data_IF_598520972455
#
_entry.id   IF_598520972455
#
_cell.length_a   1.000
_cell.length_b   1.000
_cell.length_c   1.000
_cell.angle_alpha   90.00
_cell.angle_beta   90.00
_cell.angle_gamma   90.00
#
_symmetry.space_group_name_H-M   'P 1'
#
loop_
_entity.id
_entity.type
_entity.pdbx_description
1 polymer ?
#
# COMPACT_ATOMS: atom_id res chain seq x y z
N UNK A 1 -3.99 -2.24 -3.76
CA UNK A 1 -3.88 -1.29 -4.14
C UNK A 1 -4.81 -0.23 -3.55
N UNK A 2 -5.68 0.37 -4.30
CA UNK A 2 -6.82 1.30 -4.33
C UNK A 2 -8.10 1.54 -2.89
N UNK A 3 -7.80 0.07 -2.68
CA UNK A 3 -8.82 -0.25 -1.11
C UNK A 3 -7.98 -0.26 -0.39
N UNK A 4 -7.35 -0.60 -0.27
CA UNK A 4 -6.06 -0.16 1.20
C UNK A 4 -5.30 1.10 1.45
N UNK A 5 -4.85 1.53 0.16
CA UNK A 5 -3.98 3.09 0.25
C UNK A 5 -5.11 4.25 0.42
N UNK A 6 -6.55 4.08 0.15
CA UNK A 6 -7.18 5.08 0.12
C UNK A 6 -8.95 4.68 0.98
N UNK A 7 -9.40 3.97 0.77
CA UNK A 7 -10.77 3.42 1.68
C UNK A 7 -10.56 2.96 2.89
N UNK A 8 -9.39 2.27 3.00
CA UNK A 8 -9.04 1.42 4.03
C UNK A 8 -8.06 2.70 5.18
N UNK A 9 -7.34 3.00 4.08
CA UNK A 9 -5.83 3.98 4.95
C UNK A 9 -6.63 5.32 5.61
N UNK A 10 -7.83 5.62 5.94
CA UNK A 10 -8.40 7.29 6.02
C UNK A 10 -7.36 7.83 7.00
N UNK A 11 -7.47 7.19 8.25
CA UNK A 11 -6.60 7.75 9.34
C UNK A 11 -5.43 7.30 9.55
N UNK A 12 -4.88 7.99 10.50
CA UNK A 12 -3.36 7.45 10.44
C UNK A 12 -3.17 5.89 11.54
N UNK A 13 -3.97 6.06 12.15
CA UNK A 13 -4.08 4.50 12.97
C UNK A 13 -4.54 3.45 12.00
N UNK A 14 -5.44 3.80 10.74
CA UNK A 14 -5.77 2.80 10.02
C UNK A 14 -4.31 2.39 9.32
N UNK A 15 -3.40 3.43 8.63
CA UNK A 15 -2.49 3.60 7.91
C UNK A 15 -1.17 2.86 8.47
N UNK A 16 -0.77 3.39 10.20
CA UNK A 16 0.35 2.83 10.80
C UNK A 16 -0.07 1.56 11.75
N UNK A 17 -0.86 1.54 11.98
CA UNK A 17 -1.36 0.32 13.30
C UNK A 17 -1.99 1.18 14.09
N UNK A 18 -1.91 0.48 15.50
CA UNK A 18 -2.61 1.18 17.21
C UNK A 18 -1.32 1.03 16.88
N UNK A 19 -1.00 2.31 18.39
CA UNK A 19 0.05 2.34 19.57
C UNK A 19 0.44 1.17 20.18
N UNK A 20 1.49 1.15 20.09
CA UNK A 20 2.56 -0.15 21.24
C UNK A 20 3.25 0.92 21.82
N UNK A 21 3.58 0.56 23.04
CA UNK A 21 4.23 1.05 24.34
C UNK A 21 5.01 0.12 24.92
N UNK A 22 6.04 0.60 26.01
CA UNK A 22 6.33 0.05 26.34
C UNK A 22 5.95 -0.42 27.92
N UNK A 23 5.62 -1.70 28.07
CA UNK A 23 5.29 -2.32 29.02
C UNK A 23 3.93 -2.83 28.71
N UNK A 24 3.32 -2.52 27.24
CA UNK A 24 2.01 -3.53 26.36
C UNK A 24 2.32 -4.91 25.96
N UNK A 25 1.60 -5.43 25.70
CA UNK A 25 1.46 -7.15 25.54
C UNK A 25 2.08 -6.87 24.11
N UNK A 26 2.71 -8.02 23.09
CA UNK A 26 3.02 -7.51 21.67
C UNK A 26 1.25 -7.75 21.24
N UNK A 27 1.29 -6.83 20.17
CA UNK A 27 0.64 -6.48 19.54
C UNK A 27 0.29 -7.82 18.33
N UNK A 28 -1.25 -8.04 18.38
CA UNK A 28 -2.18 -8.70 17.94
C UNK A 28 -2.51 -8.62 16.29
N UNK A 29 -2.31 -9.86 15.31
CA UNK A 29 -2.65 -9.37 13.69
C UNK A 29 -3.82 -7.96 13.72
N UNK A 30 -4.93 -7.69 14.56
CA UNK A 30 -5.65 -6.55 14.46
C UNK A 30 -4.77 -5.40 14.52
N UNK A 31 -3.94 -5.39 15.40
CA UNK A 31 -3.17 -3.92 15.45
C UNK A 31 -2.82 -3.40 14.56
N UNK A 32 -2.90 -4.32 13.25
CA UNK A 32 -1.54 -3.94 11.98
C UNK A 32 -2.56 -2.79 11.14
N UNK A 33 -1.58 -1.56 10.66
CA UNK A 33 -1.55 -0.93 9.97
C UNK A 33 -2.32 -2.02 8.61
N UNK A 34 -3.35 -1.25 8.03
CA UNK A 34 -4.09 -1.54 6.25
C UNK A 34 -2.54 -2.53 5.37
N UNK A 35 -1.79 -1.61 5.10
CA UNK A 35 -0.80 -1.98 4.03
C UNK A 35 0.20 -3.16 5.09
N UNK A 36 0.57 -2.73 5.91
CA UNK A 36 0.99 -4.27 6.61
C UNK A 36 -0.03 -5.13 6.35
N UNK A 37 -0.92 -5.40 7.29
CA UNK A 37 -2.35 -6.47 6.91
C UNK A 37 -2.38 -7.43 5.70
N UNK A 38 -2.35 -6.12 5.00
CA UNK A 38 -2.69 -6.71 3.45
C UNK A 38 -1.70 -7.03 2.87
N UNK A 39 -1.01 -6.32 1.66
CA UNK A 39 -0.67 -5.98 0.67
C UNK A 39 0.98 -6.38 1.10
N UNK A 40 1.45 -6.08 2.07
CA UNK A 40 2.47 -6.46 2.98
C UNK A 40 2.34 -7.59 3.02
N UNK A 41 1.67 -8.29 3.81
CA UNK A 41 2.21 -9.56 4.44
C UNK A 41 1.82 -10.76 3.02
N UNK A 42 0.90 -10.22 2.36
CA UNK A 42 0.57 -11.05 0.94
C UNK A 42 1.76 -11.64 0.36
N UNK A 43 2.65 -10.32 -0.25
CA UNK A 43 3.94 -10.56 -1.10
C UNK A 43 4.98 -11.29 -0.32
N UNK A 44 4.97 -11.12 1.23
CA UNK A 44 6.20 -11.94 1.83
C UNK A 44 5.34 -13.56 1.28
N UNK A 45 4.46 -14.07 1.71
CA UNK A 45 3.79 -15.50 1.91
C UNK A 45 4.06 -15.75 0.60
N UNK A 46 4.08 -14.68 -0.62
CA UNK A 46 3.51 -14.90 -2.03
C UNK A 46 5.22 -15.26 -2.48
N UNK A 47 6.29 -14.69 -2.02
CA UNK A 47 7.40 -14.63 -2.23
C UNK A 47 8.46 -15.97 -1.21
N UNK A 48 7.46 -16.04 -0.34
CA UNK A 48 8.56 -17.12 0.68
C UNK A 48 9.21 -18.50 -0.14
N UNK A 49 9.92 -18.86 0.12
CA UNK A 49 10.19 -20.56 -0.38
C UNK A 49 9.73 -21.74 0.83
N UNK A 50 8.87 -22.29 0.29
CA UNK A 50 8.39 -23.17 1.19
C UNK A 50 8.91 -24.57 0.86
N UNK A 51 10.18 -24.94 2.19
CA UNK A 51 10.37 -25.86 1.91
C UNK A 51 9.90 -27.27 2.43
N UNK A 52 9.06 -26.37 4.07
CA UNK A 52 7.85 -27.76 4.50
C UNK A 52 6.47 -26.59 4.39
N UNK A 53 5.44 -26.80 4.52
CA UNK A 53 4.25 -26.05 4.42
C UNK A 53 3.94 -25.48 6.01
N UNK A 54 4.73 -26.20 6.63
CA UNK A 54 4.93 -25.66 8.35
C UNK A 54 5.74 -24.85 8.30
N UNK A 55 7.02 -24.28 7.71
CA UNK A 55 8.27 -23.94 7.50
C UNK A 55 8.18 -22.97 6.66
N UNK A 56 8.07 -21.92 6.37
CA UNK A 56 8.39 -21.02 4.97
C UNK A 56 9.66 -20.32 5.70
N UNK A 57 10.38 -20.24 4.68
CA UNK A 57 11.67 -19.18 4.82
C UNK A 57 11.76 -18.29 4.12
N UNK A 58 13.12 -17.30 4.17
CA UNK A 58 13.04 -16.10 3.30
C UNK A 58 12.08 -15.15 3.25
N UNK A 59 11.05 -15.04 2.48
CA UNK A 59 10.57 -14.12 2.14
C UNK A 59 9.09 -14.30 2.55
N UNK A 60 9.30 -15.54 3.09
CA UNK A 60 7.74 -15.98 3.90
C UNK A 60 7.68 -16.03 5.60
N UNK A 61 9.25 -15.78 6.16
CA UNK A 61 9.20 -15.78 7.37
C UNK A 61 10.13 -14.96 7.76
N UNK A 62 9.70 -13.41 8.77
CA UNK A 62 10.47 -12.78 9.50
C UNK A 62 11.63 -12.70 10.07
N UNK A 63 11.78 -14.21 9.89
CA UNK A 63 13.53 -13.78 10.93
C UNK A 63 14.41 -14.35 9.60
N UNK A 64 14.23 -15.03 8.69
CA UNK A 64 14.91 -15.12 7.19
C UNK A 64 14.56 -14.43 6.15
N UNK A 65 13.66 -13.16 6.35
CA UNK A 65 13.38 -12.32 5.35
C UNK A 65 14.21 -11.47 4.80
N UNK A 66 15.01 -11.29 5.53
CA UNK A 66 16.20 -10.36 5.27
C UNK A 66 17.48 -10.88 4.73
N UNK A 67 17.69 -12.20 4.58
CA UNK A 67 17.98 -12.77 3.77
C UNK A 67 18.08 -12.73 2.18
N UNK A 68 17.06 -13.14 1.57
CA UNK A 68 16.66 -12.76 0.58
C UNK A 68 16.75 -11.10 0.32
N UNK A 69 17.59 -11.03 -0.58
CA UNK A 69 18.15 -9.70 -1.29
C UNK A 69 16.94 -8.65 -2.00
N UNK A 70 15.75 -9.34 -2.20
CA UNK A 70 14.51 -8.91 -3.00
C UNK A 70 13.35 -7.90 -1.52
N UNK A 71 13.69 -8.32 -0.49
CA UNK A 71 13.30 -8.02 0.85
C UNK A 71 13.36 -6.45 0.92
N UNK A 72 14.29 -5.91 0.56
CA UNK A 72 15.35 -4.33 0.66
C UNK A 72 14.28 -3.46 -0.66
N UNK A 73 14.36 -4.14 -2.15
CA UNK A 73 13.29 -3.74 -2.68
C UNK A 73 12.02 -3.50 -2.53
N UNK A 74 11.22 -4.54 -1.76
CA UNK A 74 9.85 -4.96 -1.57
C UNK A 74 10.10 -3.52 -0.53
N UNK A 75 10.33 -3.42 0.47
CA UNK A 75 10.40 -2.89 1.37
C UNK A 75 10.60 -1.31 1.30
N UNK A 76 11.55 -0.88 0.30
CA UNK A 76 11.79 0.53 -0.23
C UNK A 76 10.77 0.91 -1.12
N UNK A 77 9.74 0.07 -1.65
CA UNK A 77 8.68 0.20 -2.28
C UNK A 77 7.24 0.16 -1.05
N UNK A 78 7.60 -0.46 -0.21
CA UNK A 78 6.63 -0.03 1.21
C UNK A 78 6.84 1.47 1.91
N UNK A 79 7.98 1.52 1.90
CA UNK A 79 8.42 3.22 2.20
C UNK A 79 7.67 4.34 1.02
N UNK A 80 7.97 3.69 0.06
CA UNK A 80 7.42 5.27 -1.05
C UNK A 80 5.90 5.04 -1.28
N UNK A 81 5.55 3.71 -0.27
CA UNK A 81 3.53 3.65 -0.43
C UNK A 81 3.74 4.98 0.61
N UNK A 82 4.10 5.29 2.13
CA UNK A 82 3.97 5.98 2.87
C UNK A 82 4.21 7.29 2.32
N UNK A 83 4.93 7.68 1.20
CA UNK A 83 4.93 9.30 0.88
C UNK A 83 4.53 8.95 -0.68
N UNK A 84 3.68 8.30 -0.97
CA UNK A 84 2.57 8.80 -1.54
C UNK A 84 1.37 9.28 -1.18
N UNK A 85 0.78 8.18 0.49
CA UNK A 85 -0.28 8.57 1.35
C UNK A 85 -0.31 9.63 1.76
N UNK A 86 0.51 10.10 1.83
CA UNK A 86 1.18 11.90 2.55
C UNK A 86 0.68 12.90 1.20
N UNK A 87 1.64 12.51 0.27
CA UNK A 87 1.72 13.59 -1.07
C UNK A 87 0.04 13.57 -1.35
N UNK A 88 -0.27 12.39 -2.14
CA UNK A 88 -1.06 11.95 -3.37
C UNK A 88 -2.53 11.86 -2.09
N UNK A 89 -2.69 11.06 -1.11
CA UNK A 89 -3.86 10.60 -0.81
C UNK A 89 -4.02 11.94 0.67
N UNK A 90 -3.29 12.20 0.72
CA UNK A 90 -3.36 13.87 1.63
C UNK A 90 -3.77 13.01 3.38
N UNK A 91 -2.88 11.93 3.58
CA UNK A 91 -2.43 11.16 4.65
C UNK A 91 -2.22 12.18 5.96
N UNK A 92 -1.97 12.04 7.06
CA UNK A 92 -1.17 12.74 8.19
C UNK A 92 -0.05 12.13 8.97
N UNK A 93 1.07 12.17 9.44
CA UNK A 93 1.47 11.31 10.35
C UNK A 93 0.72 11.50 11.69
N UNK A 94 1.07 10.76 12.86
CA UNK A 94 0.91 10.29 14.00
C UNK A 94 1.73 11.38 14.73
N UNK A 95 1.20 11.96 15.48
CA UNK A 95 1.61 13.21 16.08
C UNK A 95 1.88 13.20 17.75
N UNK A 96 1.63 11.41 18.21
CA UNK A 96 1.77 11.28 19.65
C UNK A 96 3.10 11.52 20.35
N UNK A 97 3.88 12.30 21.28
CA UNK A 97 4.69 12.34 21.74
C UNK A 97 5.40 11.16 21.82
N UNK A 98 4.89 10.40 22.31
CA UNK A 98 5.57 8.87 22.84
C UNK A 98 5.62 7.86 21.27
N UNK A 99 4.81 8.08 20.12
CA UNK A 99 5.19 7.23 18.96
C UNK A 99 6.48 8.37 18.20
N UNK A 100 6.33 9.55 18.59
CA UNK A 100 7.78 10.73 17.87
C UNK A 100 9.22 10.22 18.10
N UNK A 101 8.97 9.99 19.87
CA UNK A 101 9.98 10.00 20.94
C UNK A 101 10.83 8.40 21.03
N UNK A 102 9.73 7.41 20.13
CA UNK A 102 9.83 5.99 19.85
C UNK A 102 11.66 5.73 19.23
N UNK A 103 12.85 5.19 19.70
CA UNK A 103 13.93 5.09 18.82
C UNK A 103 14.18 3.51 18.92
N UNK A 104 15.27 3.65 17.85
CA UNK A 104 16.10 2.12 17.68
C UNK A 104 16.91 2.69 17.22
N UNK A 105 17.67 1.31 17.33
CA UNK A 105 19.47 1.32 17.75
C UNK A 105 19.65 0.55 16.42
N UNK A 106 20.68 1.05 14.90
CA UNK A 106 21.19 0.76 14.20
C UNK A 106 22.54 0.57 14.26
N UNK A 107 23.15 -0.60 13.30
CA UNK A 107 24.36 0.01 13.22
C UNK A 107 24.82 1.03 11.76
N UNK A 108 25.37 2.05 11.42
CA UNK A 108 25.50 2.57 10.94
C UNK A 108 26.78 1.97 9.61
N UNK A 109 27.14 2.66 8.36
CA UNK A 109 28.39 2.11 7.75
C UNK A 109 29.85 2.23 8.23
N UNK A 110 29.89 2.71 9.04
CA UNK A 110 31.59 3.21 9.87
C UNK A 110 31.49 1.63 11.01
N UNK A 111 30.38 0.81 11.39
CA UNK A 111 29.63 -0.33 11.93
C UNK A 111 29.59 0.53 13.65
N UNK A 112 29.69 1.18 13.47
CA UNK A 112 28.99 2.37 14.91
C UNK A 112 27.64 2.37 15.31
N UNK A 113 26.75 1.82 16.83
CA UNK A 113 25.69 2.08 16.63
C UNK A 113 24.97 3.46 17.16
N UNK A 114 24.10 3.58 16.25
CA UNK A 114 23.08 5.48 16.31
C UNK A 114 21.69 5.08 16.56
N UNK A 115 21.43 5.69 17.47
CA UNK A 115 19.78 5.87 17.66
C UNK A 115 19.70 6.91 17.03
N UNK A 116 18.24 6.27 16.21
CA UNK A 116 17.09 7.05 15.26
C UNK A 116 15.80 6.98 16.22
N UNK A 117 15.32 8.40 16.39
CA UNK A 117 14.06 8.16 15.97
C UNK A 117 13.01 8.49 15.46
N UNK A 118 11.74 8.00 15.42
CA UNK A 118 10.39 8.40 14.47
C UNK A 118 10.38 9.68 14.02
N UNK A 119 10.68 10.69 14.86
CA UNK A 119 10.29 12.51 15.20
C UNK A 119 11.64 12.63 13.28
N UNK A 120 12.79 12.13 13.46
CA UNK A 120 13.94 12.27 12.82
C UNK A 120 13.81 11.52 11.23
N UNK A 121 12.94 10.63 11.12
CA UNK A 121 12.84 9.85 9.55
C UNK A 121 11.32 10.81 9.05
N UNK A 122 10.91 11.63 9.56
CA UNK A 122 9.04 11.78 8.68
C UNK A 122 9.53 12.67 7.61
N UNK A 123 10.48 12.76 7.26
CA UNK A 123 10.97 13.83 5.74
C UNK A 123 12.43 12.72 5.33
N UNK A 124 11.73 12.73 3.89
CA UNK A 124 12.62 11.54 3.38
C UNK A 124 13.87 12.26 2.41
N UNK A 125 13.77 13.56 2.17
CA UNK A 125 14.64 14.39 1.75
C UNK A 125 15.66 15.16 2.75
N UNK A 126 15.08 15.04 4.08
CA UNK A 126 16.32 15.44 5.38
C UNK A 126 17.17 13.91 5.41
N UNK A 127 16.91 12.80 5.24
CA UNK A 127 17.43 11.89 5.06
C UNK A 127 18.60 11.47 3.68
N UNK A 128 18.01 12.41 2.89
CA UNK A 128 19.12 12.50 1.95
C UNK A 128 18.29 11.57 0.40
N UNK A 129 17.33 11.06 0.42
CA UNK A 129 16.51 10.89 -0.39
C UNK A 129 15.10 10.91 -0.76
N UNK A 130 14.52 10.43 -2.51
CA UNK A 130 13.18 10.46 -2.93
C UNK A 130 13.40 9.57 -3.64
N UNK A 131 12.18 9.64 -3.94
CA UNK A 131 11.75 8.40 -5.19
C UNK A 131 11.44 8.95 -6.33
N UNK A 132 10.95 8.18 -7.34
CA UNK A 132 11.03 8.71 -8.84
C UNK A 132 9.59 8.61 -9.07
N UNK A 133 9.16 9.46 -9.68
CA UNK A 133 7.75 9.87 -10.15
C UNK A 133 7.32 9.12 -11.08
N UNK A 134 6.96 7.89 -10.73
CA UNK A 134 6.34 6.92 -11.62
C UNK A 134 4.92 7.13 -11.48
N UNK A 135 4.03 7.14 -13.00
CA UNK A 135 2.66 6.82 -13.00
C UNK A 135 2.15 5.93 -11.49
N UNK A 136 0.91 6.62 -11.31
CA UNK A 136 0.06 5.52 -10.33
C UNK A 136 -1.18 5.23 -10.42
N UNK A 137 -1.60 4.00 -11.37
CA UNK A 137 -2.37 3.87 -12.36
C UNK A 137 -3.58 3.52 -11.56
N UNK A 138 -3.48 2.89 -10.28
CA UNK A 138 -4.68 2.42 -9.20
C UNK A 138 -5.20 3.52 -8.74
N UNK A 139 -4.41 5.08 -8.94
CA UNK A 139 -5.13 6.12 -8.21
C UNK A 139 -5.91 7.00 -9.54
N UNK A 140 -5.65 6.93 -10.35
CA UNK A 140 -6.33 7.07 -11.44
C UNK A 140 -7.75 6.55 -11.96
N UNK A 141 -7.57 4.94 -11.76
CA UNK A 141 -8.36 4.09 -11.96
C UNK A 141 -9.88 4.84 -11.42
N UNK A 142 -9.65 4.62 -10.33
CA UNK A 142 -10.76 5.55 -9.36
C UNK A 142 -11.73 6.45 -9.70
N UNK A 143 -11.06 7.85 -9.87
CA UNK A 143 -11.15 8.95 -10.53
C UNK A 143 -12.23 8.58 -11.84
N UNK A 144 -12.12 7.76 -12.63
CA UNK A 144 -12.84 7.46 -14.33
C UNK A 144 -13.75 5.98 -13.68
N UNK A 145 -14.11 5.38 -12.04
CA UNK A 145 -15.46 4.69 -11.70
C UNK A 145 -16.24 5.81 -11.17
N UNK A 146 -15.97 7.13 -11.13
CA UNK A 146 -17.02 8.03 -10.46
C UNK A 146 -17.81 8.99 -11.86
N UNK A 147 -17.31 8.64 -12.77
CA UNK A 147 -17.57 8.77 -14.30
C UNK A 147 -18.46 7.66 -14.85
N UNK A 148 -19.93 7.57 -14.47
CA UNK A 148 -20.55 6.38 -15.14
C UNK A 148 -20.59 7.04 -16.81
N UNK A 149 -20.08 6.59 -17.68
CA UNK A 149 -20.34 6.43 -19.36
C UNK A 149 -22.10 6.52 -19.03
N UNK A 150 -22.15 7.54 -19.01
CA UNK A 150 -23.99 7.66 -19.68
C UNK A 150 -23.95 6.85 -21.24
N UNK A 151 -24.36 5.91 -21.17
CA UNK A 151 -24.73 5.35 -22.21
C UNK A 151 -24.88 5.96 -23.50
N UNK A 152 -23.84 6.14 -24.19
CA UNK A 152 -24.08 6.62 -25.32
C UNK A 152 -24.99 5.82 -26.52
N UNK A 153 -26.30 6.43 -26.78
CA UNK A 153 -27.35 5.64 -27.69
C UNK A 153 -26.85 5.97 -28.85
N UNK A 154 -25.74 4.73 -29.38
CA UNK A 154 -25.75 4.94 -30.63
C UNK A 154 -27.16 4.92 -31.40
N UNK A 155 -27.39 5.44 -32.24
CA UNK A 155 -28.67 6.05 -32.69
C UNK A 155 -28.42 5.36 -34.24
N UNK A 156 -29.13 4.03 -33.81
CA UNK A 156 -28.82 2.75 -35.31
C UNK A 156 -30.03 3.36 -35.53
N UNK A 157 -29.26 4.05 -36.82
CA UNK A 157 -30.17 4.43 -38.23
C UNK A 157 -30.47 3.19 -39.16
N UNK A 158 -31.39 2.30 -38.82
CA UNK A 158 -31.43 1.40 -39.85
C UNK A 158 -33.08 1.42 -40.23
N UNK A 159 -33.02 1.97 -41.30
CA UNK A 159 -34.13 1.06 -42.43
C UNK A 159 -35.84 1.01 -41.86
N UNK A 160 -36.47 2.00 -41.96
CA UNK A 160 -38.04 1.19 -42.13
C UNK A 160 -38.00 -0.07 -42.98
N UNK A 161 -38.51 -1.22 -42.89
CA UNK A 161 -39.72 -1.47 -43.83
C UNK A 161 -40.81 -1.26 -43.97
N UNK A 162 -41.38 -0.82 -44.91
CA UNK A 162 -42.88 -0.59 -45.18
C UNK A 162 -43.34 -2.14 -45.47
N UNK A 163 -44.32 -2.30 -44.58
CA UNK A 163 -45.45 -3.78 -45.30
C UNK A 163 -46.26 -2.87 -45.69
N UNK A 164 -46.23 -3.00 -47.23
CA UNK A 164 -47.39 -2.55 -48.24
C UNK A 164 -47.91 -4.54 -48.84
N UNK A 165 -49.52 -4.77 -48.66
CA UNK A 165 -50.04 -5.82 -49.17
C UNK A 165 -50.13 -5.57 -50.66
N UNK A 166 -49.93 -6.82 -50.85
CA UNK A 166 -50.51 -7.07 -52.10
C UNK A 166 -50.85 -8.54 -52.12
N UNK A 167 -52.40 -8.58 -53.03
CA UNK A 167 -53.30 -9.74 -52.62
C UNK A 167 -52.96 -10.43 -53.84
N UNK A 168 -54.09 -11.87 -53.46
CA UNK A 168 -54.02 -13.15 -54.15
C UNK A 168 -54.22 -12.59 -55.86
N UNK A 169 -54.22 -13.80 -56.83
CA UNK A 169 -55.18 -14.76 -56.47
C UNK A 169 -54.36 -16.33 -56.31
#
# INVERSE_FOLDING_TARGET
MYTQMITQSKTPIDFFGTPFRAGDDPPTFSATGQIEQTLHNHVHSWTGTIVDPNNPIDMGALYSTAQDPIFYAYHSNVDRLWTIWLNQVKGTNITYPDWLNAYFIFYNEEAKPVRVRIQDCLDTTKLGYTYEDVPIPWLARSRNLGQRQKPCLLHLSLLKFSQQHWTNP
#
